data_IF_684901489397
#
_entry.id   IF_684901489397
#
_cell.length_a   1.000
_cell.length_b   1.000
_cell.length_c   1.000
_cell.angle_alpha   90.00
_cell.angle_beta   90.00
_cell.angle_gamma   90.00
#
_symmetry.space_group_name_H-M   'P 1'
#
loop_
_entity.id
_entity.type
_entity.pdbx_description
1 polymer ?
#
# COMPACT_ATOMS: atom_id res chain seq x y z
N UNK A 1 2.88 26.90 22.08
CA UNK A 1 2.72 25.39 22.39
C UNK A 1 1.78 24.49 21.54
N UNK A 2 1.17 24.80 21.03
CA UNK A 2 -0.10 24.49 20.14
C UNK A 2 0.48 23.52 19.08
N UNK A 3 1.84 24.10 18.36
CA UNK A 3 2.02 23.69 17.04
C UNK A 3 2.85 22.41 16.93
N UNK A 4 3.23 22.11 18.27
CA UNK A 4 3.71 20.83 18.38
C UNK A 4 3.07 19.43 18.82
N UNK A 5 1.42 19.46 19.03
CA UNK A 5 0.95 18.37 19.30
C UNK A 5 0.11 17.85 18.20
N UNK A 6 -0.26 18.55 17.51
CA UNK A 6 -0.58 18.43 15.93
C UNK A 6 0.28 16.91 15.31
N UNK A 7 1.24 17.51 15.31
CA UNK A 7 2.10 15.83 14.78
C UNK A 7 2.51 14.93 15.06
N UNK A 8 2.31 14.82 16.76
CA UNK A 8 2.49 14.01 17.71
C UNK A 8 0.99 13.21 17.38
N UNK A 9 -0.29 13.66 17.66
CA UNK A 9 -1.10 13.09 17.63
C UNK A 9 -1.21 12.12 15.87
N UNK A 10 -1.19 13.39 14.89
CA UNK A 10 -0.93 12.75 13.67
C UNK A 10 -0.28 11.35 13.40
N UNK A 11 0.54 10.99 14.13
CA UNK A 11 2.08 9.97 14.17
C UNK A 11 1.27 8.97 14.87
N UNK A 12 0.62 9.17 15.59
CA UNK A 12 0.34 8.02 17.12
C UNK A 12 -1.37 7.99 16.16
N UNK A 13 -2.63 8.49 15.75
CA UNK A 13 -3.10 7.45 14.68
C UNK A 13 -2.83 7.46 13.56
N UNK A 14 -1.85 7.87 13.09
CA UNK A 14 -1.23 6.65 11.96
C UNK A 14 -0.57 5.25 12.71
N UNK A 15 0.10 5.38 13.55
CA UNK A 15 0.69 3.63 14.01
C UNK A 15 -0.73 3.10 14.59
N UNK A 16 -1.70 3.65 15.01
CA UNK A 16 -3.24 2.84 15.52
C UNK A 16 -3.51 2.48 14.33
N UNK A 17 -3.96 2.98 13.01
CA UNK A 17 -3.95 2.36 12.31
C UNK A 17 -3.39 1.43 11.22
N UNK A 18 -1.80 1.39 11.37
CA UNK A 18 -0.92 0.64 11.26
C UNK A 18 -1.47 -0.64 12.13
N UNK A 19 -1.56 -0.59 13.22
CA UNK A 19 -1.76 -1.83 14.13
C UNK A 19 -2.88 -2.40 13.97
N UNK A 20 -4.04 -1.59 13.95
CA UNK A 20 -5.10 -2.35 13.62
C UNK A 20 -5.21 -3.02 11.91
N UNK A 21 -4.73 -2.59 11.15
CA UNK A 21 -4.26 -3.45 9.99
C UNK A 21 -3.16 -4.30 9.83
N UNK A 22 -2.21 -4.24 10.61
CA UNK A 22 -1.57 -5.45 11.74
C UNK A 22 -2.38 -6.69 12.17
N UNK A 23 -3.11 -6.22 12.77
CA UNK A 23 -3.93 -7.08 13.41
C UNK A 23 -4.99 -7.95 12.72
N UNK A 24 -5.62 -6.83 11.67
CA UNK A 24 -6.08 -7.86 10.73
C UNK A 24 -5.79 -9.04 9.81
N UNK A 25 -4.62 -8.40 9.54
CA UNK A 25 -4.24 -9.60 8.22
C UNK A 25 -3.40 -10.66 9.89
N UNK A 26 -3.24 -10.58 10.87
CA UNK A 26 -2.26 -11.73 11.56
C UNK A 26 -3.60 -12.20 12.36
N UNK A 27 -4.70 -11.89 12.37
CA UNK A 27 -5.74 -12.07 13.53
C UNK A 27 -6.07 -13.85 13.72
N UNK A 28 -5.96 -14.29 12.64
CA UNK A 28 -5.85 -16.12 13.18
C UNK A 28 -4.86 -16.53 14.40
N UNK A 29 -3.39 -15.53 14.34
CA UNK A 29 -2.42 -16.14 15.23
C UNK A 29 -2.87 -16.06 16.48
N UNK A 30 -3.04 -14.43 17.11
CA UNK A 30 -3.86 -14.60 18.33
C UNK A 30 -4.91 -15.18 18.83
N UNK A 31 -5.90 -15.32 17.49
CA UNK A 31 -6.95 -16.33 17.75
C UNK A 31 -6.64 -17.79 18.17
N UNK A 32 -5.97 -18.39 17.10
CA UNK A 32 -5.45 -19.63 17.86
C UNK A 32 -5.06 -19.50 19.62
N UNK A 33 -3.88 -18.25 19.58
CA UNK A 33 -3.63 -18.87 20.91
C UNK A 33 -4.58 -18.68 22.10
N UNK A 34 -5.60 -17.56 21.93
CA UNK A 34 -7.33 -17.42 22.57
C UNK A 34 -7.66 -18.67 22.31
N UNK A 35 -8.14 -19.42 21.67
CA UNK A 35 -8.45 -20.60 22.24
C UNK A 35 -8.62 -22.11 22.60
N UNK A 36 -7.26 -22.03 22.02
CA UNK A 36 -6.14 -23.27 22.64
C UNK A 36 -5.28 -23.02 24.06
N UNK A 37 -4.53 -21.83 24.38
CA UNK A 37 -4.23 -21.26 25.68
C UNK A 37 -4.90 -20.46 26.98
N UNK A 38 -6.06 -20.00 25.88
CA UNK A 38 -6.68 -19.30 27.49
C UNK A 38 -7.72 -19.68 27.90
N UNK A 39 -8.37 -19.36 29.28
CA UNK A 39 -9.66 -19.57 29.56
C UNK A 39 -10.63 -19.34 28.82
N UNK A 40 -11.74 -19.51 28.98
CA UNK A 40 -12.92 -19.12 27.82
C UNK A 40 -13.37 -18.24 28.32
N UNK A 41 -13.61 -18.19 29.63
CA UNK A 41 -13.83 -16.50 30.34
C UNK A 41 -13.14 -15.46 30.31
N UNK A 42 -13.09 -14.48 29.83
CA UNK A 42 -12.14 -13.48 28.98
C UNK A 42 -11.61 -13.79 27.81
N UNK A 43 -11.69 -14.43 27.20
CA UNK A 43 -11.24 -14.75 25.67
C UNK A 43 -11.43 -13.66 24.83
N UNK A 44 -13.10 -13.13 24.73
CA UNK A 44 -13.71 -11.97 24.10
C UNK A 44 -12.82 -10.48 24.46
N UNK A 45 -12.11 -10.40 25.39
CA UNK A 45 -12.10 -9.21 26.05
C UNK A 45 -10.59 -8.51 26.39
N UNK A 46 -10.12 -9.82 26.53
CA UNK A 46 -8.43 -10.34 26.08
C UNK A 46 -8.76 -10.00 24.06
N UNK A 47 -8.91 -10.68 23.47
CA UNK A 47 -8.92 -9.99 21.94
C UNK A 47 -9.37 -8.91 21.74
N UNK A 48 -10.15 -8.28 22.34
CA UNK A 48 -10.98 -6.94 21.96
C UNK A 48 -10.01 -5.50 22.69
N UNK A 49 -9.02 -6.53 23.61
CA UNK A 49 -8.14 -5.21 23.81
C UNK A 49 -6.74 -5.12 23.21
N UNK A 50 -6.35 -6.10 22.69
CA UNK A 50 -5.19 -6.58 21.38
C UNK A 50 -5.11 -4.75 20.99
N UNK A 51 -5.79 -3.98 19.83
CA UNK A 51 -5.49 -2.84 19.75
C UNK A 51 -5.19 -1.65 21.01
N UNK A 52 -5.27 -1.93 22.18
CA UNK A 52 -4.91 -0.64 22.98
C UNK A 52 -3.34 -1.12 23.41
N UNK A 53 -2.53 -2.17 23.36
CA UNK A 53 -1.16 -2.74 23.60
C UNK A 53 -0.49 -2.02 22.26
N UNK A 54 -1.03 -2.07 21.00
CA UNK A 54 -0.70 -1.29 19.84
C UNK A 54 -0.45 -0.10 20.22
N UNK A 55 -1.22 0.84 20.99
CA UNK A 55 -1.22 1.96 21.70
C UNK A 55 -0.41 2.29 22.15
N UNK A 56 -0.51 1.47 23.50
CA UNK A 56 0.52 1.81 24.93
C UNK A 56 1.65 1.65 23.94
N UNK A 57 2.37 0.72 22.77
CA UNK A 57 3.38 0.73 22.13
C UNK A 57 3.57 1.98 21.57
N UNK A 58 3.14 2.44 21.08
CA UNK A 58 3.11 3.98 20.36
C UNK A 58 3.38 4.82 21.11
N UNK A 59 2.50 4.91 22.58
CA UNK A 59 2.55 6.29 23.55
C UNK A 59 4.20 6.00 24.06
N UNK A 60 4.70 4.37 24.49
CA UNK A 60 6.21 4.19 24.81
C UNK A 60 6.94 5.01 24.09
N UNK A 61 6.81 4.75 22.61
CA UNK A 61 7.71 5.61 21.90
C UNK A 61 7.87 6.73 21.31
N UNK A 62 6.45 7.46 21.94
CA UNK A 62 6.66 8.70 22.19
C UNK A 62 7.16 9.13 23.28
N UNK A 63 7.32 8.62 24.13
CA UNK A 63 7.52 8.88 25.63
C UNK A 63 8.97 8.74 26.04
N UNK A 64 9.39 7.58 25.97
CA UNK A 64 10.58 6.96 26.19
C UNK A 64 11.66 7.69 24.90
N UNK A 65 13.16 7.63 25.12
CA UNK A 65 13.86 7.46 23.91
C UNK A 65 14.71 6.74 23.43
N UNK A 66 15.03 6.48 22.21
CA UNK A 66 15.48 5.46 21.62
C UNK A 66 16.86 4.90 22.65
N UNK A 67 17.29 5.00 23.15
CA UNK A 67 18.55 4.78 23.68
C UNK A 67 18.18 4.37 24.87
N UNK A 68 16.87 4.22 25.38
CA UNK A 68 16.58 3.63 26.53
C UNK A 68 16.12 1.84 26.38
N UNK A 69 16.44 1.23 25.06
CA UNK A 69 16.14 -0.19 24.66
C UNK A 69 15.81 -0.71 25.73
N UNK A 70 16.12 -1.39 26.97
CA UNK A 70 15.94 -2.18 28.13
C UNK A 70 14.73 -1.76 28.85
N UNK A 71 14.86 -0.18 28.99
CA UNK A 71 13.39 0.22 29.77
C UNK A 71 12.09 0.03 28.67
N UNK A 72 12.46 0.19 27.35
CA UNK A 72 10.86 0.10 26.45
C UNK A 72 11.11 -1.24 26.48
N UNK A 73 11.61 -2.12 26.85
CA UNK A 73 11.09 -3.74 26.46
C UNK A 73 10.40 -4.42 28.13
N UNK A 74 10.76 -3.80 29.29
CA UNK A 74 10.60 -3.62 30.41
C UNK A 74 9.03 -3.27 30.27
N UNK A 75 8.65 -2.07 29.88
CA UNK A 75 7.67 -1.33 29.93
C UNK A 75 6.73 -1.96 29.09
N UNK A 76 6.86 -2.31 28.08
CA UNK A 76 6.57 -3.30 26.82
C UNK A 76 5.80 -4.57 27.31
N UNK A 77 6.76 -5.24 28.60
CA UNK A 77 6.22 -6.63 29.11
C UNK A 77 4.91 -6.33 30.19
N UNK A 78 5.26 -5.07 31.03
CA UNK A 78 4.34 -4.67 31.70
C UNK A 78 3.12 -4.11 31.51
N UNK A 79 3.24 -3.60 30.14
CA UNK A 79 2.07 -3.37 29.34
C UNK A 79 1.10 -4.45 28.74
N UNK A 80 1.66 -5.69 28.73
CA UNK A 80 1.47 -6.85 28.32
C UNK A 80 1.10 -7.01 29.25
N UNK A 81 1.62 -7.25 30.49
CA UNK A 81 1.15 -8.35 31.57
C UNK A 81 0.00 -7.65 32.23
N UNK A 82 0.18 -6.46 32.29
CA UNK A 82 -1.41 -5.52 32.93
C UNK A 82 -2.07 -5.89 32.54
N UNK A 83 -2.48 -5.81 30.76
CA UNK A 83 -3.56 -6.57 30.18
C UNK A 83 -4.00 -7.92 30.24
N UNK A 84 -3.30 -8.72 30.24
CA UNK A 84 -3.29 -9.35 30.58
C UNK A 84 -3.76 -10.33 31.65
N UNK A 85 -3.42 -9.94 32.83
CA UNK A 85 -3.81 -10.06 34.59
C UNK A 85 -5.56 -9.12 34.24
N UNK A 86 -5.79 -8.12 34.05
CA UNK A 86 -6.75 -7.32 33.85
C UNK A 86 -8.02 -7.41 32.52
N UNK A 87 -7.56 -8.96 32.19
CA UNK A 87 -8.38 -9.16 31.15
C UNK A 87 -8.89 -10.99 31.31
N UNK A 88 -7.37 -11.61 31.86
CA UNK A 88 -8.08 -13.30 32.27
C UNK A 88 -7.63 -13.61 33.59
N UNK A 89 -7.48 -12.51 35.07
CA UNK A 89 -6.80 -12.62 36.08
C UNK A 89 -5.55 -12.88 36.55
N UNK A 90 -5.22 -12.53 37.50
CA UNK A 90 -3.48 -13.76 37.92
C UNK A 90 -3.06 -14.69 38.16
N UNK A 91 -2.61 -15.31 37.09
CA UNK A 91 -2.62 -16.58 36.86
C UNK A 91 -1.82 -17.20 35.97
N UNK A 92 -1.44 -18.45 35.51
CA UNK A 92 -0.94 -18.73 34.50
C UNK A 92 -1.25 -18.55 33.08
N UNK A 93 -2.70 -18.19 32.73
CA UNK A 93 -3.25 -17.61 31.94
C UNK A 93 -2.87 -16.45 31.01
N UNK A 94 -2.65 -15.64 32.19
CA UNK A 94 -1.74 -14.09 32.03
C UNK A 94 0.09 -14.33 31.94
N UNK A 95 0.39 -15.02 32.45
CA UNK A 95 1.72 -15.36 31.93
C UNK A 95 1.77 -16.16 30.59
N UNK A 96 0.84 -16.82 30.03
CA UNK A 96 0.80 -17.60 28.54
C UNK A 96 0.10 -16.28 27.85
N UNK A 97 -0.47 -15.55 27.80
CA UNK A 97 -0.57 -13.94 27.26
C UNK A 97 0.45 -12.85 27.15
N UNK A 98 1.63 -13.50 28.69
CA UNK A 98 2.85 -12.34 28.47
C UNK A 98 3.23 -11.94 26.98
N UNK A 99 3.75 -13.08 26.74
CA UNK A 99 4.71 -12.80 24.79
C UNK A 99 4.17 -12.57 23.85
N UNK A 100 3.24 -12.40 23.58
CA UNK A 100 1.86 -12.04 22.62
C UNK A 100 1.16 -10.28 23.14
N UNK A 101 1.61 -10.14 24.12
CA UNK A 101 1.39 -8.51 24.61
C UNK A 101 2.56 -7.97 24.58
N UNK A 102 3.86 -8.85 24.96
CA UNK A 102 5.12 -7.53 24.58
C UNK A 102 5.31 -7.73 23.15
N UNK A 103 5.09 -8.84 22.21
CA UNK A 103 5.81 -8.90 21.11
C UNK A 103 4.63 -7.36 20.54
N UNK A 104 3.52 -6.85 20.47
CA UNK A 104 2.14 -6.22 20.10
C UNK A 104 2.68 -5.12 20.38
N UNK A 105 3.16 -4.97 21.76
CA UNK A 105 3.08 -3.45 22.35
C UNK A 105 4.96 -3.22 21.60
N UNK A 106 6.00 -4.29 21.60
CA UNK A 106 7.01 -3.50 20.64
C UNK A 106 6.59 -3.51 19.47
N UNK A 107 5.54 -4.26 18.55
CA UNK A 107 5.36 -3.33 17.08
C UNK A 107 4.52 -2.35 17.16
N UNK A 108 3.32 -1.92 18.25
CA UNK A 108 3.19 -0.64 18.25
C UNK A 108 4.34 0.64 18.44
N UNK A 109 5.18 0.36 19.40
CA UNK A 109 6.41 1.40 19.49
C UNK A 109 7.25 1.21 17.72
N UNK A 110 7.85 0.40 17.15
CA UNK A 110 8.15 0.52 15.78
C UNK A 110 7.12 0.96 14.98
N UNK A 111 5.84 0.90 14.82
CA UNK A 111 5.08 2.13 14.07
C UNK A 111 4.92 2.86 14.29
N UNK A 112 5.54 3.82 15.71
CA UNK A 112 5.42 5.03 15.66
C UNK A 112 6.57 5.79 14.87
N UNK A 113 7.58 4.62 14.42
CA UNK A 113 8.86 5.18 14.37
C UNK A 113 9.26 4.83 12.68
N UNK A 114 8.69 3.49 12.32
CA UNK A 114 9.18 2.85 10.97
C UNK A 114 8.07 3.18 9.90
N UNK A 115 8.54 3.60 8.42
CA UNK A 115 7.64 3.74 7.58
C UNK A 115 7.03 2.28 7.61
N UNK A 116 5.63 2.32 6.57
CA UNK A 116 4.91 1.05 6.47
C UNK A 116 5.30 -0.03 6.08
N UNK A 117 6.66 0.07 4.83
CA UNK A 117 6.98 -0.74 3.78
C UNK A 117 8.10 -1.39 4.33
N UNK A 118 8.43 -0.63 5.80
CA UNK A 118 9.57 -1.43 6.46
C UNK A 118 9.09 -2.24 7.37
N UNK A 119 7.73 -2.35 7.64
CA UNK A 119 6.97 -2.80 8.91
C UNK A 119 6.50 -4.15 8.24
N UNK A 120 6.02 -3.98 6.78
CA UNK A 120 5.23 -5.23 6.10
C UNK A 120 5.98 -5.07 4.54
N UNK A 121 7.61 -6.09 4.86
CA UNK A 121 7.83 -6.16 3.52
C UNK A 121 6.51 -6.46 2.51
N UNK A 122 6.44 -6.61 1.08
CA UNK A 122 5.86 -7.56 0.07
C UNK A 122 5.14 -8.87 0.45
N UNK A 123 6.05 -9.67 0.69
CA UNK A 123 5.91 -11.21 1.44
C UNK A 123 5.27 -11.11 2.40
N UNK A 124 5.75 -10.74 3.37
CA UNK A 124 4.96 -11.01 4.73
C UNK A 124 3.74 -10.85 4.12
N UNK A 125 2.96 -9.05 3.83
CA UNK A 125 1.76 -8.68 3.58
C UNK A 125 0.44 -9.69 2.59
N UNK A 126 1.43 -10.16 1.99
CA UNK A 126 1.02 -11.37 0.98
C UNK A 126 0.52 -12.60 1.76
N UNK A 127 1.65 -13.33 2.79
CA UNK A 127 1.25 -14.29 3.61
C UNK A 127 -0.06 -13.58 4.86
N UNK A 128 0.05 -12.49 5.40
CA UNK A 128 -1.15 -12.35 5.98
C UNK A 128 -2.23 -11.94 5.38
N UNK A 129 -2.11 -11.91 3.86
CA UNK A 129 -3.50 -11.22 3.59
C UNK A 129 -3.90 -12.63 3.21
N UNK A 130 -3.36 -14.00 3.04
CA UNK A 130 -3.75 -15.59 2.34
C UNK A 130 -4.14 -16.08 3.94
N UNK A 131 -3.35 -15.61 5.05
CA UNK A 131 -3.82 -15.94 6.47
C UNK A 131 -5.38 -16.29 6.67
N UNK A 132 -6.00 -15.12 7.13
CA UNK A 132 -7.09 -14.85 7.30
C UNK A 132 -8.08 -16.09 6.39
N UNK A 133 -7.40 -15.95 5.11
CA UNK A 133 -8.55 -16.78 4.13
C UNK A 133 -8.51 -18.64 4.65
N UNK A 134 -7.02 -18.68 4.30
CA UNK A 134 -6.70 -19.83 4.97
C UNK A 134 -6.84 -20.42 6.54
N UNK A 135 -6.82 -19.80 6.67
CA UNK A 135 -7.48 -19.84 8.43
C UNK A 135 -9.12 -20.38 8.33
N UNK A 136 -9.72 -19.29 8.14
CA UNK A 136 -11.36 -19.36 7.87
C UNK A 136 -11.92 -20.37 6.68
N UNK A 137 -11.37 -21.23 5.95
CA UNK A 137 -11.30 -22.36 5.24
C UNK A 137 -11.07 -23.60 6.32
N UNK A 138 -9.75 -23.81 7.21
CA UNK A 138 -8.79 -24.60 7.90
C UNK A 138 -10.04 -25.11 8.89
N UNK A 139 -10.30 -23.26 9.89
CA UNK A 139 -10.62 -23.90 11.59
C UNK A 139 -12.05 -23.59 11.99
N UNK A 140 -13.00 -23.68 10.32
CA UNK A 140 -14.79 -24.17 10.18
C UNK A 140 -14.73 -25.60 10.83
N UNK A 141 -13.87 -25.98 10.17
CA UNK A 141 -13.97 -27.67 10.80
C UNK A 141 -14.15 -28.17 12.44
N UNK A 142 -13.33 -27.07 13.01
CA UNK A 142 -13.24 -27.13 14.44
C UNK A 142 -14.07 -26.41 14.98
N UNK A 143 -14.88 -27.82 16.26
CA UNK A 143 -16.05 -26.70 16.60
C UNK A 143 -15.74 -25.39 17.73
N UNK A 144 -14.80 -25.82 18.42
CA UNK A 144 -13.81 -25.04 19.26
C UNK A 144 -13.89 -23.48 18.59
N UNK A 145 -14.07 -22.99 17.07
CA UNK A 145 -13.48 -22.45 16.86
C UNK A 145 -15.01 -21.06 15.89
N UNK A 146 -16.53 -22.04 16.10
CA UNK A 146 -17.75 -21.82 15.71
C UNK A 146 -18.13 -20.20 16.13
N UNK A 147 -17.56 -20.08 17.39
CA UNK A 147 -18.00 -18.51 17.59
C UNK A 147 -16.92 -17.60 17.15
N UNK A 148 -16.02 -17.75 16.81
CA UNK A 148 -14.94 -17.14 16.34
C UNK A 148 -14.99 -16.56 14.77
N UNK A 149 -15.88 -17.94 14.07
CA UNK A 149 -16.00 -17.36 12.51
C UNK A 149 -16.26 -16.18 11.79
N UNK A 150 -17.65 -15.49 12.65
CA UNK A 150 -17.77 -14.23 11.86
C UNK A 150 -16.50 -13.58 12.35
N UNK A 151 -15.40 -13.87 13.25
CA UNK A 151 -14.49 -12.25 12.85
C UNK A 151 -13.48 -12.14 12.55
N UNK A 152 -13.59 -13.99 12.19
CA UNK A 152 -12.43 -14.35 10.68
C UNK A 152 -13.35 -13.98 9.52
N UNK A 153 -14.42 -13.93 9.24
CA UNK A 153 -14.83 -13.69 8.09
C UNK A 153 -14.79 -12.11 7.64
N UNK A 154 -15.10 -11.53 8.48
CA UNK A 154 -15.25 -9.76 8.32
C UNK A 154 -14.11 -9.16 8.63
N UNK A 155 -12.82 -9.87 9.24
CA UNK A 155 -11.38 -9.55 9.44
C UNK A 155 -10.67 -9.46 8.44
N UNK A 156 -11.05 -10.57 7.54
CA UNK A 156 -10.53 -10.93 6.42
C UNK A 156 -11.09 -10.14 5.43
N UNK A 157 -12.18 -10.05 4.89
CA UNK A 157 -13.14 -9.09 4.21
C UNK A 157 -12.17 -7.44 4.39
N UNK A 158 -12.05 -7.27 5.70
CA UNK A 158 -11.95 -5.58 5.71
C UNK A 158 -9.94 -5.85 5.39
N UNK A 159 -9.44 -6.91 5.78
CA UNK A 159 -8.12 -7.06 5.16
C UNK A 159 -7.85 -6.81 3.93
N UNK A 160 -9.04 -7.49 3.35
CA UNK A 160 -8.72 -7.84 1.54
C UNK A 160 -9.33 -6.01 0.68
N UNK A 161 -10.09 -5.38 1.67
CA UNK A 161 -10.42 -4.03 1.96
C UNK A 161 -9.17 -3.20 1.73
N UNK A 162 -8.49 -3.06 2.95
CA UNK A 162 -7.27 -2.55 2.97
C UNK A 162 -5.96 -2.81 2.05
N UNK A 163 -6.02 -3.93 1.47
CA UNK A 163 -5.08 -4.33 0.26
C UNK A 163 -5.49 -4.14 -0.80
N UNK A 164 -6.98 -4.28 -1.24
CA UNK A 164 -6.66 -3.62 -2.23
C UNK A 164 -6.97 -2.06 -2.47
N UNK A 165 -7.36 -0.90 -1.14
CA UNK A 165 -7.02 0.32 -1.22
C UNK A 165 -5.72 0.67 -1.31
N UNK A 166 -4.70 -0.03 -0.79
CA UNK A 166 -3.14 0.27 -0.92
C UNK A 166 -2.85 -0.39 -2.30
N UNK A 167 -2.98 -1.18 -2.60
CA UNK A 167 -2.39 -1.46 -4.11
C UNK A 167 -3.28 -0.49 -5.15
N UNK A 168 -4.45 0.29 -4.89
CA UNK A 168 -4.75 1.49 -5.53
C UNK A 168 -3.99 2.64 -5.60
N UNK A 169 -3.46 2.80 -4.38
CA UNK A 169 -2.84 4.38 -4.25
C UNK A 169 -1.55 3.99 -4.41
N UNK A 170 -1.04 2.87 -4.57
CA UNK A 170 0.17 2.45 -4.39
C UNK A 170 0.36 2.64 -6.64
N UNK A 171 -0.55 2.31 -7.08
CA UNK A 171 -0.70 2.53 -8.37
C UNK A 171 -0.63 4.16 -9.06
N UNK A 172 -1.99 4.47 -8.31
CA UNK A 172 -1.99 6.03 -8.59
C UNK A 172 -0.70 7.09 -8.20
N UNK A 173 0.01 6.66 -7.15
CA UNK A 173 1.35 7.64 -7.31
C UNK A 173 2.70 6.91 -8.27
N UNK A 174 2.40 5.58 -8.32
CA UNK A 174 3.16 5.23 -9.60
C UNK A 174 2.92 6.05 -11.01
N UNK A 175 1.44 6.34 -11.25
CA UNK A 175 1.19 6.60 -12.69
C UNK A 175 2.09 8.44 -12.44
N UNK A 176 1.84 9.09 -10.96
CA UNK A 176 1.72 10.37 -11.01
C UNK A 176 3.42 10.89 -10.93
N UNK A 177 4.04 9.86 -10.92
CA UNK A 177 5.66 10.01 -10.41
C UNK A 177 5.89 9.98 -11.78
N UNK A 178 5.63 8.76 -12.57
CA UNK A 178 5.94 8.12 -14.03
C UNK A 178 5.77 9.86 -14.72
N UNK A 179 4.65 10.12 -14.82
CA UNK A 179 4.05 11.92 -15.71
C UNK A 179 5.16 12.82 -15.31
N UNK A 180 5.48 12.84 -14.22
CA UNK A 180 6.54 13.89 -13.47
C UNK A 180 7.98 13.61 -13.99
N UNK A 181 8.32 12.44 -13.70
CA UNK A 181 9.50 11.73 -14.32
C UNK A 181 9.65 11.88 -16.19
N UNK A 182 8.69 11.48 -17.15
CA UNK A 182 8.27 12.31 -18.40
C UNK A 182 8.20 13.59 -18.75
N UNK A 183 8.24 14.44 -17.14
CA UNK A 183 8.74 15.72 -17.55
C UNK A 183 9.63 16.14 -17.46
N UNK A 184 10.78 15.41 -17.34
CA UNK A 184 12.14 15.17 -17.37
C UNK A 184 12.60 14.58 -18.79
N UNK A 185 11.53 13.50 -19.20
CA UNK A 185 11.92 13.43 -20.96
C UNK A 185 11.57 14.98 -21.28
N UNK A 186 12.44 14.64 -22.60
CA UNK A 186 12.45 16.34 -23.20
C UNK A 186 10.83 16.48 -23.14
N UNK A 187 10.44 17.30 -23.40
CA UNK A 187 9.17 17.88 -23.46
C UNK A 187 8.47 16.88 -25.15
N UNK A 188 7.24 15.78 -24.93
CA UNK A 188 7.52 14.85 -26.39
C UNK A 188 7.83 15.27 -27.26
N UNK A 189 8.53 15.42 -27.84
CA UNK A 189 9.27 15.89 -28.85
C UNK A 189 8.21 16.72 -29.85
N UNK A 190 8.03 17.79 -30.29
CA UNK A 190 7.34 17.95 -30.81
C UNK A 190 6.98 17.00 -32.59
N UNK A 191 5.72 16.48 -33.07
CA UNK A 191 6.34 15.06 -33.57
C UNK A 191 6.90 15.71 -34.85
N UNK A 192 7.36 16.99 -35.25
CA UNK A 192 8.50 17.47 -35.93
C UNK A 192 9.80 16.91 -35.40
N UNK A 193 9.98 17.05 -34.34
CA UNK A 193 11.18 16.94 -33.52
C UNK A 193 11.58 15.05 -33.42
N UNK A 194 10.42 14.52 -33.17
CA UNK A 194 10.06 12.90 -33.11
C UNK A 194 10.84 12.12 -34.17
N UNK A 195 10.07 12.74 -35.37
CA UNK A 195 10.48 12.61 -36.72
C UNK A 195 11.76 12.58 -37.15
N UNK A 196 12.10 13.90 -36.79
CA UNK A 196 13.72 13.96 -37.16
C UNK A 196 14.68 13.02 -36.19
N UNK A 197 14.32 13.16 -35.32
CA UNK A 197 15.13 12.08 -34.35
C UNK A 197 15.04 10.90 -34.81
N UNK A 198 14.04 10.27 -34.75
CA UNK A 198 13.65 9.08 -35.83
C UNK A 198 14.28 8.75 -37.09
N UNK A 199 14.71 9.85 -37.88
CA UNK A 199 14.87 10.06 -39.04
C UNK A 199 16.38 9.87 -39.08
N UNK A 200 17.48 10.75 -38.11
CA UNK A 200 18.30 10.66 -37.85
C UNK A 200 19.23 9.62 -37.65
N UNK A 201 18.41 8.79 -36.50
CA UNK A 201 18.83 7.48 -35.95
C UNK A 201 18.76 6.43 -36.70
N UNK A 202 17.82 6.21 -37.97
CA UNK A 202 17.88 5.16 -38.99
C UNK A 202 18.67 6.04 -40.09
N UNK A 203 19.50 6.96 -39.97
CA UNK A 203 20.27 7.36 -41.29
C UNK A 203 19.41 7.62 -42.78
N UNK A 204 17.92 8.22 -42.26
CA UNK A 204 16.82 8.26 -43.23
C UNK A 204 16.76 9.55 -43.64
N UNK A 205 16.41 9.88 -44.99
CA UNK A 205 16.61 10.83 -45.61
C UNK A 205 15.81 11.78 -44.48
N UNK A 206 15.15 13.01 -44.96
CA UNK A 206 14.42 14.02 -44.29
C UNK A 206 13.10 13.29 -44.82
N UNK A 207 12.02 13.45 -43.97
CA UNK A 207 9.99 12.95 -44.15
C UNK A 207 10.05 13.58 -45.86
N UNK A 208 9.62 13.00 -46.90
CA UNK A 208 9.62 13.73 -47.82
C UNK A 208 7.79 14.72 -47.86
N UNK A 209 7.99 15.61 -48.47
CA UNK A 209 7.39 16.91 -49.07
C UNK A 209 5.61 16.16 -48.24
N UNK A 210 4.87 15.87 -48.58
CA UNK A 210 3.88 15.11 -48.14
C UNK A 210 3.65 14.86 -46.39
N UNK A 211 4.49 13.71 -45.99
CA UNK A 211 4.80 13.65 -44.72
C UNK A 211 5.33 14.74 -43.92
N UNK A 212 6.05 15.95 -44.92
CA UNK A 212 6.30 17.00 -43.72
C UNK A 212 5.42 17.96 -43.79
N UNK A 213 4.40 17.80 -44.90
CA UNK A 213 2.98 18.32 -44.95
C UNK A 213 1.81 18.03 -43.66
N UNK A 214 1.89 16.53 -43.70
CA UNK A 214 0.91 15.87 -42.64
C UNK A 214 1.31 16.32 -41.13
N UNK A 215 2.66 16.33 -40.80
CA UNK A 215 3.38 16.33 -39.50
C UNK A 215 2.91 18.31 -39.24
N UNK A 216 2.94 18.64 -40.03
CA UNK A 216 2.45 20.31 -39.77
C UNK A 216 0.84 20.73 -39.76
N UNK A 217 0.18 19.50 -39.95
CA UNK A 217 -1.39 19.63 -40.14
C UNK A 217 -1.75 18.85 -38.98
N UNK A 218 -1.12 18.33 -38.63
CA UNK A 218 -1.23 17.76 -37.10
C UNK A 218 -0.82 18.59 -36.11
N UNK A 219 0.13 19.03 -36.19
CA UNK A 219 0.97 20.12 -35.32
C UNK A 219 -0.42 20.91 -35.24
N UNK A 220 -0.78 21.74 -36.13
CA UNK A 220 -1.96 22.79 -36.29
C UNK A 220 -3.04 22.30 -35.41
N UNK A 221 -3.73 21.24 -35.68
CA UNK A 221 -4.75 20.51 -34.75
C UNK A 221 -4.68 20.12 -33.57
N UNK A 222 -3.27 19.79 -33.55
CA UNK A 222 -3.29 19.47 -31.80
C UNK A 222 -3.34 20.50 -30.93
N UNK A 223 -2.20 21.83 -32.05
CA UNK A 223 -1.66 22.42 -30.49
C UNK A 223 -2.52 24.12 -30.78
N UNK A 224 -2.76 24.11 -32.62
CA UNK A 224 -3.72 25.01 -33.06
C UNK A 224 -5.12 24.87 -32.67
N UNK A 225 -6.02 26.02 -32.31
CA UNK A 225 -7.66 25.91 -32.37
C UNK A 225 -8.27 25.65 -34.02
N UNK A 226 -7.19 24.96 -34.78
CA UNK A 226 -7.37 24.92 -36.38
C UNK A 226 -8.38 24.07 -36.40
N UNK A 227 -9.44 23.90 -36.65
CA UNK A 227 -10.53 22.55 -37.23
C UNK A 227 -9.78 22.18 -39.08
N UNK A 228 -9.43 20.83 -39.10
CA UNK A 228 -8.98 20.47 -40.30
C UNK A 228 -10.18 19.96 -41.26
N UNK A 229 -10.51 20.36 -42.41
CA UNK A 229 -12.07 20.26 -43.14
C UNK A 229 -11.50 18.56 -43.78
N UNK A 230 -12.64 18.07 -43.94
CA UNK A 230 -11.90 16.65 -44.49
C UNK A 230 -11.96 16.71 -45.92
N UNK A 231 -11.97 17.70 -46.52
CA UNK A 231 -11.66 17.46 -47.65
C UNK A 231 -9.87 17.91 -47.71
N UNK A 232 -8.85 18.90 -47.25
CA UNK A 232 -7.83 19.20 -46.59
C UNK A 232 -7.14 17.57 -46.48
N UNK A 233 -8.04 16.56 -45.75
CA UNK A 233 -7.46 15.57 -45.08
C UNK A 233 -7.27 14.36 -46.18
N UNK A 234 -8.41 14.51 -47.05
CA UNK A 234 -8.89 13.74 -48.00
C UNK A 234 -7.57 13.91 -49.25
N UNK A 235 -7.02 15.39 -49.72
CA UNK A 235 -6.64 15.48 -50.27
C UNK A 235 -4.59 14.93 -50.08
N UNK A 236 -4.48 15.44 -48.80
CA UNK A 236 -3.21 15.27 -47.81
C UNK A 236 -2.87 13.59 -48.28
N UNK A 237 -3.58 12.51 -47.99
CA UNK A 237 -3.82 11.15 -47.88
C UNK A 237 -3.55 10.74 -49.29
N UNK A 238 -4.26 11.63 -50.51
CA UNK A 238 -4.06 10.70 -52.05
C UNK A 238 -2.63 11.40 -52.22
N UNK A 239 -1.94 12.54 -51.90
CA UNK A 239 -0.06 12.68 -52.23
C UNK A 239 0.03 11.93 -51.19
N UNK A 240 -0.11 11.23 -50.13
CA UNK A 240 0.49 10.59 -49.60
C UNK A 240 1.05 8.85 -50.00
N UNK A 241 -0.08 8.47 -50.14
CA UNK A 241 -0.10 7.41 -51.54
C UNK A 241 0.61 7.08 -52.23
N UNK A 242 0.49 8.25 -53.24
CA UNK A 242 1.37 8.90 -54.91
C UNK A 242 2.77 8.46 -54.36
N UNK A 243 3.31 9.33 -52.98
CA UNK A 243 4.75 9.39 -52.67
C UNK A 243 4.80 8.47 -52.39
N UNK A 244 4.37 7.20 -51.67
CA UNK A 244 4.47 6.11 -51.24
C UNK A 244 4.46 4.72 -51.88
N UNK A 245 4.24 4.82 -53.05
CA UNK A 245 3.66 4.31 -54.60
C UNK A 245 5.29 4.93 -55.69
N UNK A 246 5.55 5.48 -55.46
CA UNK A 246 7.23 6.46 -56.43
C UNK A 246 7.98 5.69 -55.58
N UNK A 247 8.41 5.59 -54.46
CA UNK A 247 9.63 4.94 -53.35
C UNK A 247 9.61 3.39 -53.94
N UNK A 248 10.79 3.19 -54.95
CA UNK A 248 11.05 2.11 -55.50
C UNK A 248 11.95 0.71 -53.95
N UNK A 249 10.84 -0.66 -54.03
CA UNK A 249 10.90 -1.42 -53.14
C UNK A 249 12.50 -1.48 -53.03
N UNK A 250 13.00 -1.40 -52.03
CA UNK A 250 14.59 -1.36 -51.72
C UNK A 250 14.06 -3.34 -51.31
#
# INVERSE_FOLDING_TARGET
MKNTLRPLLLRGLRALLQGAAELLLFLPLPLLLAVYALPAPGRWLWLASLPLLYAAGCALALCLPQERRLTRHAVAAASGLLQAVCTLGAGLPALLALPAGWLLARRGARMAAEPWAQLFPPPAFAAGLLLPVAASFVLQFVPSFAPYLPLLLWGGLAALGTALFRMNRIRLQDETLNRSSSAGSPPALPPAETVREAAAANGAAAPGPAAGELLRLYESVRYGEKPVSDEEAAQLRSRLEAETASKPKR
#
